data_IF_330551901330
#
_entry.id   IF_330551901330
#
_cell.length_a   1.000
_cell.length_b   1.000
_cell.length_c   1.000
_cell.angle_alpha   90.00
_cell.angle_beta   90.00
_cell.angle_gamma   90.00
#
_symmetry.space_group_name_H-M   'P 1'
#
loop_
_entity.id
_entity.type
_entity.pdbx_description
1 polymer ?
2 non-polymer ?
3 water ?
#
# COMPACT_ATOMS: atom_id res chain seq x y z
N UNK A 9 8.47 8.33 -21.83
CA UNK A 9 8.60 8.94 -20.46
C UNK A 9 9.93 9.64 -20.13
N UNK A 10 9.84 10.70 -19.32
CA UNK A 10 10.95 11.38 -18.79
C UNK A 10 11.33 10.80 -17.38
N UNK A 11 10.44 9.98 -16.84
CA UNK A 11 10.79 9.29 -15.54
C UNK A 11 11.59 8.03 -15.89
N UNK A 12 12.32 7.48 -14.91
CA UNK A 12 12.99 6.17 -15.18
C UNK A 12 12.23 5.12 -14.31
N UNK A 13 12.20 3.92 -14.86
CA UNK A 13 11.59 2.81 -14.08
C UNK A 13 12.70 2.14 -13.34
N UNK A 14 12.52 1.92 -12.02
CA UNK A 14 13.59 1.31 -11.23
C UNK A 14 12.98 0.07 -10.58
N UNK A 15 13.90 -0.86 -10.26
CA UNK A 15 13.41 -2.19 -9.71
C UNK A 15 14.25 -2.52 -8.49
N UNK A 16 13.86 -3.55 -7.78
CA UNK A 16 14.71 -4.00 -6.65
C UNK A 16 16.15 -4.28 -7.10
N UNK A 17 16.33 -4.83 -8.30
CA UNK A 17 17.74 -5.13 -8.75
C UNK A 17 18.48 -3.88 -9.12
N UNK A 18 17.79 -2.82 -9.59
CA UNK A 18 18.53 -1.64 -10.04
C UNK A 18 18.55 -0.52 -9.05
N UNK A 19 17.85 -0.71 -7.93
CA UNK A 19 17.61 0.36 -6.98
C UNK A 19 18.93 1.02 -6.57
N UNK A 20 19.86 0.21 -6.07
CA UNK A 20 21.07 0.77 -5.48
C UNK A 20 21.86 1.57 -6.48
N UNK A 21 21.95 1.10 -7.69
CA UNK A 21 22.79 1.87 -8.62
C UNK A 21 22.09 3.00 -9.33
N UNK A 22 20.76 2.88 -9.51
CA UNK A 22 19.98 3.97 -10.19
C UNK A 22 19.60 5.05 -9.20
N UNK A 23 19.40 4.72 -7.95
CA UNK A 23 18.89 5.75 -7.01
C UNK A 23 19.90 6.03 -5.92
N UNK A 24 20.39 5.00 -5.18
CA UNK A 24 21.20 5.26 -4.05
C UNK A 24 22.59 5.80 -4.45
N UNK A 25 23.00 5.51 -5.71
CA UNK A 25 24.34 5.97 -6.16
C UNK A 25 24.25 7.20 -7.01
N UNK A 26 23.08 7.80 -7.16
CA UNK A 26 22.96 8.98 -8.08
C UNK A 26 23.75 10.20 -7.56
N UNK A 27 24.28 10.94 -8.52
CA UNK A 27 24.96 12.19 -8.16
C UNK A 27 24.06 13.38 -8.04
N UNK A 28 22.78 13.18 -8.23
CA UNK A 28 21.85 14.27 -8.02
C UNK A 28 20.63 13.74 -7.32
N UNK A 29 19.74 14.61 -6.93
CA UNK A 29 18.60 14.17 -6.13
C UNK A 29 17.69 13.31 -7.03
N UNK A 30 17.06 12.30 -6.34
CA UNK A 30 16.14 11.43 -7.07
C UNK A 30 14.82 11.38 -6.29
N UNK A 31 13.72 11.68 -6.99
CA UNK A 31 12.39 11.53 -6.36
C UNK A 31 11.82 10.20 -6.81
N UNK A 32 11.59 9.32 -5.80
CA UNK A 32 11.09 7.96 -6.11
C UNK A 32 9.60 7.89 -5.79
N UNK A 33 8.86 7.52 -6.81
CA UNK A 33 7.39 7.23 -6.67
C UNK A 33 7.13 5.74 -6.44
N UNK A 34 6.71 5.40 -5.19
CA UNK A 34 6.24 4.01 -4.87
C UNK A 34 4.76 3.97 -5.28
N UNK A 35 4.47 3.22 -6.30
CA UNK A 35 3.12 3.20 -6.85
C UNK A 35 2.57 1.80 -6.95
N UNK A 36 1.26 1.61 -7.09
CA UNK A 36 0.72 0.31 -7.40
C UNK A 36 -0.45 0.42 -8.32
N UNK A 37 -0.69 -0.65 -9.04
CA UNK A 37 -1.80 -0.58 -10.00
C UNK A 37 -3.15 -0.51 -9.30
N UNK A 38 -3.28 -1.01 -8.09
CA UNK A 38 -4.60 -0.97 -7.39
C UNK A 38 -4.85 0.36 -6.74
N UNK A 39 -3.85 1.26 -6.70
CA UNK A 39 -3.95 2.49 -5.97
C UNK A 39 -4.47 3.59 -6.88
N UNK A 40 -5.74 3.97 -6.60
CA UNK A 40 -6.35 4.87 -7.57
C UNK A 40 -5.53 6.22 -7.64
N UNK A 41 -5.11 6.77 -6.50
CA UNK A 41 -4.35 8.05 -6.57
C UNK A 41 -3.04 7.93 -7.32
N UNK A 42 -2.52 6.71 -7.44
CA UNK A 42 -1.29 6.53 -8.27
C UNK A 42 -1.55 7.09 -9.68
N UNK A 43 -2.79 6.98 -10.18
CA UNK A 43 -3.16 7.46 -11.51
C UNK A 43 -3.26 9.02 -11.63
N UNK A 44 -3.45 9.66 -10.49
CA UNK A 44 -3.36 11.16 -10.43
C UNK A 44 -1.91 11.58 -10.37
N UNK A 45 -1.10 10.86 -9.59
CA UNK A 45 0.28 11.27 -9.45
C UNK A 45 1.12 11.13 -10.74
N UNK A 46 0.82 10.09 -11.52
CA UNK A 46 1.66 9.76 -12.66
C UNK A 46 1.85 10.96 -13.65
N UNK A 47 0.74 11.59 -14.10
CA UNK A 47 1.02 12.70 -15.11
C UNK A 47 1.68 13.90 -14.46
N UNK A 48 1.49 14.13 -13.16
CA UNK A 48 2.19 15.20 -12.49
C UNK A 48 3.69 14.94 -12.46
N UNK A 49 4.08 13.69 -12.14
CA UNK A 49 5.47 13.43 -12.10
C UNK A 49 6.11 13.40 -13.51
N UNK A 50 5.39 13.04 -14.57
CA UNK A 50 5.94 13.13 -15.93
C UNK A 50 6.27 14.61 -16.24
N UNK A 51 5.37 15.49 -15.86
CA UNK A 51 5.68 16.95 -16.04
C UNK A 51 6.83 17.46 -15.27
N UNK A 52 6.92 17.14 -13.94
CA UNK A 52 8.08 17.52 -13.15
C UNK A 52 9.36 16.90 -13.72
N UNK A 53 9.32 15.63 -14.16
CA UNK A 53 10.56 14.97 -14.65
C UNK A 53 11.04 15.75 -15.89
N UNK A 54 10.13 16.16 -16.76
CA UNK A 54 10.51 16.90 -17.99
C UNK A 54 11.02 18.30 -17.65
N UNK A 55 10.28 19.00 -16.81
CA UNK A 55 10.62 20.37 -16.44
C UNK A 55 11.87 20.53 -15.60
N UNK A 56 12.21 19.52 -14.78
CA UNK A 56 13.29 19.67 -13.85
C UNK A 56 14.41 18.69 -14.16
N UNK A 57 14.49 18.23 -15.42
CA UNK A 57 15.43 17.18 -15.87
C UNK A 57 16.87 17.54 -15.56
N UNK A 58 17.27 18.82 -15.61
CA UNK A 58 18.66 19.10 -15.31
C UNK A 58 18.99 18.92 -13.82
N UNK A 59 18.02 19.09 -12.89
CA UNK A 59 18.30 19.16 -11.50
C UNK A 59 17.92 17.88 -10.71
N UNK A 60 17.05 17.11 -11.33
CA UNK A 60 16.33 16.06 -10.50
C UNK A 60 16.06 14.88 -11.43
N UNK A 61 16.24 13.62 -10.88
CA UNK A 61 15.81 12.43 -11.62
C UNK A 61 14.49 11.99 -10.88
N UNK A 62 13.52 11.59 -11.70
CA UNK A 62 12.23 11.07 -11.11
C UNK A 62 12.13 9.56 -11.50
N UNK A 63 11.98 8.70 -10.45
CA UNK A 63 11.97 7.26 -10.72
C UNK A 63 10.67 6.68 -10.22
N UNK A 64 10.27 5.61 -10.87
CA UNK A 64 9.01 4.93 -10.45
C UNK A 64 9.37 3.49 -10.05
N UNK A 65 8.85 3.15 -8.88
CA UNK A 65 9.10 1.74 -8.34
C UNK A 65 7.71 1.10 -8.14
N UNK A 66 7.37 0.11 -8.95
CA UNK A 66 6.04 -0.56 -8.82
C UNK A 66 6.16 -1.54 -7.66
N UNK A 67 5.40 -1.31 -6.62
CA UNK A 67 5.56 -2.14 -5.42
C UNK A 67 4.94 -3.51 -5.73
N UNK A 68 4.11 -3.65 -6.73
CA UNK A 68 3.50 -4.94 -7.06
C UNK A 68 4.57 -5.98 -7.46
N UNK A 69 5.70 -5.51 -7.98
CA UNK A 69 6.69 -6.41 -8.55
C UNK A 69 8.05 -6.19 -7.92
N UNK A 70 8.14 -5.29 -6.94
CA UNK A 70 9.42 -4.93 -6.29
C UNK A 70 9.18 -4.76 -4.81
N UNK A 71 8.95 -5.89 -4.13
CA UNK A 71 8.62 -5.83 -2.72
C UNK A 71 9.78 -5.51 -1.88
N UNK A 72 11.03 -5.85 -2.22
CA UNK A 72 12.13 -5.61 -1.31
C UNK A 72 12.31 -4.10 -1.02
N UNK A 73 12.24 -3.28 -2.13
CA UNK A 73 12.58 -1.87 -1.90
C UNK A 73 11.43 -1.21 -1.05
N UNK A 74 10.20 -1.62 -1.33
CA UNK A 74 9.09 -1.09 -0.52
C UNK A 74 9.28 -1.46 0.95
N UNK A 75 9.59 -2.73 1.25
CA UNK A 75 9.82 -3.15 2.63
C UNK A 75 11.04 -2.47 3.27
N UNK A 76 12.09 -2.23 2.47
CA UNK A 76 13.33 -1.66 2.95
C UNK A 76 13.20 -0.27 3.39
N UNK A 77 12.25 0.48 2.77
CA UNK A 77 11.94 1.86 3.20
C UNK A 77 10.63 2.03 3.97
N UNK A 78 10.19 0.87 4.44
CA UNK A 78 8.97 0.89 5.30
C UNK A 78 7.78 1.61 4.67
N UNK A 79 7.62 1.32 3.36
CA UNK A 79 6.43 1.90 2.61
C UNK A 79 5.20 1.15 3.04
N UNK A 80 4.23 1.91 3.56
CA UNK A 80 2.96 1.29 3.96
C UNK A 80 1.76 1.98 3.36
N UNK A 81 1.91 3.11 2.74
CA UNK A 81 0.78 3.82 2.16
C UNK A 81 1.19 4.07 0.73
N UNK A 82 0.26 4.03 -0.21
CA UNK A 82 0.56 4.33 -1.57
C UNK A 82 -0.36 5.46 -2.04
N UNK A 83 0.14 6.49 -2.70
CA UNK A 83 1.49 6.72 -3.08
C UNK A 83 2.37 7.13 -1.90
N UNK A 84 3.68 6.75 -1.95
CA UNK A 84 4.67 7.37 -1.11
C UNK A 84 5.75 7.85 -2.03
N UNK A 85 6.17 9.09 -1.86
CA UNK A 85 7.28 9.60 -2.65
C UNK A 85 8.43 9.86 -1.71
N UNK A 86 9.64 9.41 -2.08
CA UNK A 86 10.75 9.70 -1.25
C UNK A 86 11.80 10.41 -2.10
N UNK A 87 12.32 11.52 -1.53
CA UNK A 87 13.41 12.24 -2.21
C UNK A 87 14.72 11.77 -1.61
N UNK A 88 15.61 11.31 -2.46
CA UNK A 88 16.93 10.81 -2.05
C UNK A 88 18.02 11.82 -2.47
N UNK A 89 18.98 12.00 -1.56
CA UNK A 89 20.21 12.78 -1.90
C UNK A 89 21.37 12.02 -1.28
N UNK A 90 22.33 11.71 -2.13
CA UNK A 90 23.58 11.08 -1.64
C UNK A 90 23.30 9.78 -0.92
N UNK A 91 22.36 8.99 -1.44
CA UNK A 91 22.11 7.67 -0.85
C UNK A 91 21.19 7.63 0.38
N UNK A 92 20.62 8.79 0.78
CA UNK A 92 19.83 8.90 1.96
C UNK A 92 18.45 9.50 1.64
N UNK A 93 17.39 8.98 2.23
CA UNK A 93 16.12 9.65 2.07
C UNK A 93 16.18 10.96 2.83
N UNK A 94 15.70 12.03 2.24
CA UNK A 94 15.69 13.39 2.90
C UNK A 94 14.31 13.92 3.10
N UNK A 95 13.34 13.42 2.35
CA UNK A 95 11.91 13.83 2.55
C UNK A 95 11.00 12.74 2.08
N UNK A 96 9.91 12.59 2.81
CA UNK A 96 8.92 11.56 2.57
C UNK A 96 7.54 12.20 2.47
N UNK A 97 6.88 11.95 1.35
CA UNK A 97 5.60 12.54 1.04
C UNK A 97 4.59 11.43 0.81
N UNK A 98 3.52 11.40 1.61
CA UNK A 98 2.57 10.31 1.53
C UNK A 98 1.26 10.82 1.03
N UNK A 99 0.72 10.24 0.00
CA UNK A 99 -0.54 10.64 -0.61
C UNK A 99 -0.29 11.62 -1.73
N UNK A 100 -1.30 11.82 -2.55
CA UNK A 100 -1.26 12.73 -3.70
C UNK A 100 -1.45 14.18 -3.28
N UNK A 101 -0.39 14.99 -3.38
CA UNK A 101 -0.41 16.38 -2.80
C UNK A 101 -0.71 17.40 -3.91
N UNK A 102 -0.57 16.99 -5.13
CA UNK A 102 -0.72 17.90 -6.32
C UNK A 102 0.60 18.54 -6.72
N UNK A 103 0.62 19.00 -7.95
CA UNK A 103 1.87 19.50 -8.52
C UNK A 103 2.38 20.68 -7.74
N UNK A 104 1.51 21.60 -7.33
CA UNK A 104 2.10 22.83 -6.75
C UNK A 104 2.72 22.54 -5.45
N UNK A 105 2.12 21.68 -4.65
CA UNK A 105 2.66 21.31 -3.35
C UNK A 105 3.98 20.51 -3.57
N UNK A 106 4.03 19.64 -4.55
CA UNK A 106 5.30 18.91 -4.79
C UNK A 106 6.39 19.90 -5.16
N UNK A 107 6.12 20.81 -6.10
CA UNK A 107 7.15 21.79 -6.48
C UNK A 107 7.64 22.55 -5.28
N UNK A 108 6.75 22.88 -4.34
CA UNK A 108 7.20 23.56 -3.09
C UNK A 108 8.13 22.67 -2.29
N UNK A 109 7.71 21.43 -2.03
CA UNK A 109 8.56 20.47 -1.34
C UNK A 109 9.95 20.36 -2.04
N UNK A 110 10.00 20.37 -3.37
CA UNK A 110 11.27 20.21 -4.10
C UNK A 110 12.11 21.50 -4.14
N UNK A 111 11.44 22.65 -4.01
CA UNK A 111 12.06 23.98 -4.11
C UNK A 111 13.24 24.22 -3.20
N UNK A 112 13.22 23.75 -1.96
CA UNK A 112 14.35 24.07 -1.12
C UNK A 112 15.48 23.04 -1.13
N UNK A 113 15.16 21.85 -1.62
CA UNK A 113 16.02 20.69 -1.44
C UNK A 113 16.70 20.34 -2.75
N UNK A 114 16.29 21.00 -3.84
CA UNK A 114 16.81 20.65 -5.15
C UNK A 114 17.41 21.87 -5.87
N UNK B 8 -5.63 -26.14 6.29
CA UNK B 8 -4.41 -25.55 6.91
C UNK B 8 -4.60 -24.24 7.76
N UNK B 9 -4.95 -23.06 7.20
CA UNK B 9 -5.15 -21.89 8.06
C UNK B 9 -6.60 -21.81 8.47
N UNK B 10 -6.91 -21.12 9.59
CA UNK B 10 -8.26 -20.85 9.96
C UNK B 10 -8.76 -19.61 9.16
N UNK B 11 -7.83 -18.79 8.67
CA UNK B 11 -8.29 -17.69 7.82
C UNK B 11 -8.55 -18.28 6.38
N UNK B 12 -9.30 -17.53 5.57
CA UNK B 12 -9.47 -17.96 4.18
C UNK B 12 -8.75 -16.98 3.26
N UNK B 13 -8.05 -17.58 2.32
CA UNK B 13 -7.31 -16.79 1.35
C UNK B 13 -8.22 -16.44 0.20
N UNK B 14 -8.66 -15.20 0.14
CA UNK B 14 -9.66 -14.82 -0.87
C UNK B 14 -8.94 -14.06 -2.02
N UNK B 15 -9.63 -14.10 -3.16
CA UNK B 15 -9.02 -13.58 -4.43
C UNK B 15 -10.02 -12.72 -5.14
N UNK B 16 -9.53 -11.99 -6.16
CA UNK B 16 -10.48 -11.26 -7.01
C UNK B 16 -11.58 -12.17 -7.58
N UNK B 17 -11.21 -13.43 -7.89
CA UNK B 17 -12.23 -14.37 -8.46
C UNK B 17 -13.20 -14.87 -7.40
N UNK B 18 -12.70 -15.06 -6.18
CA UNK B 18 -13.57 -15.69 -5.15
C UNK B 18 -14.36 -14.66 -4.37
N UNK B 19 -14.00 -13.35 -4.37
CA UNK B 19 -14.47 -12.36 -3.36
C UNK B 19 -15.96 -12.23 -3.33
N UNK B 20 -16.62 -12.21 -4.53
CA UNK B 20 -18.06 -12.03 -4.50
C UNK B 20 -18.76 -13.20 -3.77
N UNK B 21 -18.21 -14.40 -3.90
CA UNK B 21 -18.81 -15.61 -3.25
C UNK B 21 -18.47 -15.59 -1.76
N UNK B 22 -17.17 -15.55 -1.49
CA UNK B 22 -16.83 -15.82 -0.07
C UNK B 22 -16.80 -14.62 0.85
N UNK B 23 -16.88 -13.41 0.31
CA UNK B 23 -16.98 -12.24 1.19
C UNK B 23 -18.37 -11.64 0.95
N UNK B 24 -18.71 -11.19 -0.29
CA UNK B 24 -19.89 -10.33 -0.41
C UNK B 24 -21.17 -11.19 -0.19
N UNK B 25 -21.07 -12.48 -0.43
CA UNK B 25 -22.28 -13.37 -0.28
C UNK B 25 -22.25 -14.12 0.98
N UNK B 26 -21.33 -13.84 1.88
CA UNK B 26 -21.23 -14.62 3.10
C UNK B 26 -22.42 -14.42 4.01
N UNK B 27 -22.77 -15.48 4.70
CA UNK B 27 -23.82 -15.37 5.66
C UNK B 27 -23.31 -14.76 6.95
N UNK B 28 -22.15 -15.13 7.38
CA UNK B 28 -21.62 -14.41 8.50
C UNK B 28 -20.77 -13.22 8.22
N UNK B 29 -20.59 -12.37 9.21
CA UNK B 29 -19.68 -11.24 9.08
C UNK B 29 -18.30 -11.72 8.65
N UNK B 30 -17.65 -10.93 7.82
CA UNK B 30 -16.34 -11.37 7.30
C UNK B 30 -15.36 -10.21 7.49
N UNK B 31 -14.27 -10.44 8.26
CA UNK B 31 -13.23 -9.38 8.37
C UNK B 31 -12.17 -9.67 7.31
N UNK B 32 -11.99 -8.71 6.37
CA UNK B 32 -11.04 -8.96 5.30
C UNK B 32 -9.78 -8.11 5.54
N UNK B 33 -8.64 -8.79 5.53
CA UNK B 33 -7.32 -8.07 5.67
C UNK B 33 -6.72 -7.89 4.29
N UNK B 34 -6.66 -6.61 3.86
CA UNK B 34 -5.98 -6.27 2.54
C UNK B 34 -4.53 -6.04 2.90
N UNK B 35 -3.69 -6.97 2.48
CA UNK B 35 -2.32 -7.00 3.01
C UNK B 35 -1.32 -7.20 1.88
N UNK B 36 -0.04 -7.05 2.24
CA UNK B 36 1.04 -7.28 1.28
C UNK B 36 2.26 -7.79 1.98
N UNK B 37 3.01 -8.66 1.27
CA UNK B 37 4.24 -9.24 1.98
C UNK B 37 5.31 -8.17 2.25
N UNK B 38 5.34 -7.11 1.47
CA UNK B 38 6.30 -6.01 1.69
C UNK B 38 5.91 -5.05 2.77
N UNK B 39 4.72 -5.22 3.37
CA UNK B 39 4.29 -4.32 4.44
C UNK B 39 4.87 -4.98 5.69
N UNK B 40 5.80 -4.28 6.34
CA UNK B 40 6.49 -4.93 7.47
C UNK B 40 5.47 -5.49 8.49
N UNK B 41 4.47 -4.68 8.86
CA UNK B 41 3.57 -5.28 9.88
C UNK B 41 2.83 -6.60 9.49
N UNK B 42 2.98 -7.09 8.28
CA UNK B 42 2.29 -8.33 7.94
C UNK B 42 2.69 -9.48 8.81
N UNK B 43 3.93 -9.48 9.26
CA UNK B 43 4.42 -10.59 10.03
C UNK B 43 3.88 -10.51 11.50
N UNK B 44 3.47 -9.32 11.93
CA UNK B 44 2.84 -9.13 13.27
C UNK B 44 1.35 -9.41 13.21
N UNK B 45 0.73 -8.94 12.13
CA UNK B 45 -0.73 -9.10 12.02
C UNK B 45 -1.07 -10.59 11.77
N UNK B 46 -0.29 -11.33 11.00
CA UNK B 46 -0.77 -12.64 10.59
C UNK B 46 -1.16 -13.52 11.75
N UNK B 47 -0.30 -13.70 12.77
CA UNK B 47 -0.67 -14.66 13.83
C UNK B 47 -1.82 -14.15 14.68
N UNK B 48 -2.03 -12.88 14.78
CA UNK B 48 -3.18 -12.22 15.48
C UNK B 48 -4.47 -12.65 14.73
N UNK B 49 -4.47 -12.47 13.41
CA UNK B 49 -5.68 -12.89 12.68
C UNK B 49 -5.93 -14.42 12.65
N UNK B 50 -4.90 -15.28 12.67
CA UNK B 50 -5.10 -16.70 12.76
C UNK B 50 -5.74 -17.04 14.13
N UNK B 51 -5.23 -16.41 15.17
CA UNK B 51 -5.91 -16.60 16.50
C UNK B 51 -7.34 -16.16 16.54
N UNK B 52 -7.66 -14.96 16.06
CA UNK B 52 -9.04 -14.47 16.04
C UNK B 52 -9.90 -15.42 15.19
N UNK B 53 -9.38 -15.88 14.02
CA UNK B 53 -10.18 -16.71 13.13
C UNK B 53 -10.52 -18.03 13.85
N UNK B 54 -9.58 -18.56 14.63
CA UNK B 54 -9.80 -19.83 15.36
C UNK B 54 -10.77 -19.55 16.53
N UNK B 55 -10.49 -18.53 17.32
CA UNK B 55 -11.27 -18.34 18.58
C UNK B 55 -12.66 -17.85 18.32
N UNK B 56 -12.90 -17.12 17.20
CA UNK B 56 -14.21 -16.52 16.97
C UNK B 56 -14.93 -17.12 15.78
N UNK B 57 -14.48 -18.31 15.37
CA UNK B 57 -14.96 -19.08 14.20
C UNK B 57 -16.45 -19.17 14.12
N UNK B 58 -17.13 -19.26 15.28
CA UNK B 58 -18.61 -19.27 15.29
C UNK B 58 -19.28 -18.01 14.82
N UNK B 59 -18.68 -16.85 15.08
CA UNK B 59 -19.35 -15.64 14.83
C UNK B 59 -18.78 -14.87 13.62
N UNK B 60 -17.62 -15.30 13.14
CA UNK B 60 -16.85 -14.38 12.20
C UNK B 60 -15.95 -15.21 11.30
N UNK B 61 -15.92 -14.87 10.01
CA UNK B 61 -14.91 -15.44 9.09
C UNK B 61 -13.80 -14.34 8.92
N UNK B 62 -12.56 -14.80 8.89
CA UNK B 62 -11.42 -13.85 8.64
C UNK B 62 -10.78 -14.25 7.29
N UNK B 63 -10.74 -13.22 6.38
CA UNK B 63 -10.28 -13.52 5.04
C UNK B 63 -9.06 -12.64 4.81
N UNK B 64 -8.16 -13.12 3.97
CA UNK B 64 -6.94 -12.33 3.67
C UNK B 64 -6.94 -12.13 2.11
N UNK B 65 -6.74 -10.86 1.71
CA UNK B 65 -6.70 -10.53 0.25
C UNK B 65 -5.35 -9.91 -0.01
N UNK B 66 -4.46 -10.67 -0.66
CA UNK B 66 -3.08 -10.19 -1.00
C UNK B 66 -3.18 -9.20 -2.12
N UNK B 67 -2.92 -7.94 -1.81
CA UNK B 67 -3.13 -6.91 -2.89
C UNK B 67 -2.11 -7.11 -4.05
N UNK B 68 -0.98 -7.77 -3.83
CA UNK B 68 0.03 -7.96 -4.86
C UNK B 68 -0.49 -8.85 -5.97
N UNK B 69 -1.48 -9.69 -5.67
CA UNK B 69 -2.01 -10.57 -6.73
C UNK B 69 -3.50 -10.37 -6.98
N UNK B 70 -4.14 -9.50 -6.20
CA UNK B 70 -5.56 -9.26 -6.38
C UNK B 70 -5.83 -7.76 -6.34
N UNK B 71 -5.38 -7.06 -7.42
CA UNK B 71 -5.47 -5.63 -7.42
C UNK B 71 -6.86 -5.14 -7.64
N UNK B 72 -7.77 -5.90 -8.26
CA UNK B 72 -9.08 -5.32 -8.53
C UNK B 72 -9.88 -5.06 -7.30
N UNK B 73 -9.83 -6.09 -6.36
CA UNK B 73 -10.65 -5.87 -5.15
C UNK B 73 -10.08 -4.69 -4.25
N UNK B 74 -8.74 -4.60 -4.21
CA UNK B 74 -8.13 -3.49 -3.48
C UNK B 74 -8.52 -2.09 -4.10
N UNK B 75 -8.50 -2.06 -5.40
CA UNK B 75 -8.93 -0.81 -6.07
C UNK B 75 -10.43 -0.53 -5.75
N UNK B 76 -11.23 -1.59 -5.80
CA UNK B 76 -12.65 -1.37 -5.65
C UNK B 76 -13.08 -0.87 -4.35
N UNK B 77 -12.27 -1.12 -3.33
CA UNK B 77 -12.50 -0.57 -1.98
C UNK B 77 -11.58 0.62 -1.62
N UNK B 78 -10.99 1.18 -2.66
CA UNK B 78 -10.13 2.38 -2.39
C UNK B 78 -9.07 2.14 -1.35
N UNK B 79 -8.43 0.97 -1.39
CA UNK B 79 -7.34 0.75 -0.39
C UNK B 79 -6.14 1.61 -0.81
N UNK B 80 -5.61 2.30 0.21
CA UNK B 80 -4.42 3.09 -0.05
C UNK B 80 -3.35 2.82 1.01
N UNK B 81 -3.69 2.25 2.13
CA UNK B 81 -2.67 1.99 3.16
C UNK B 81 -2.78 0.55 3.52
N UNK B 82 -1.65 -0.04 3.89
CA UNK B 82 -1.61 -1.46 4.18
C UNK B 82 -1.11 -1.64 5.61
N UNK B 83 -1.75 -2.48 6.41
CA UNK B 83 -2.97 -3.19 6.08
C UNK B 83 -4.20 -2.33 6.25
N UNK B 84 -5.24 -2.69 5.51
CA UNK B 84 -6.55 -2.12 5.73
C UNK B 84 -7.43 -3.30 6.00
N UNK B 85 -8.16 -3.26 7.10
CA UNK B 85 -9.06 -4.39 7.45
C UNK B 85 -10.47 -3.83 7.33
N UNK B 86 -11.34 -4.54 6.55
CA UNK B 86 -12.73 -4.10 6.40
C UNK B 86 -13.62 -5.24 6.89
N UNK B 87 -14.57 -4.87 7.76
CA UNK B 87 -15.61 -5.86 8.20
C UNK B 87 -16.84 -5.70 7.35
N UNK B 88 -17.19 -6.80 6.69
CA UNK B 88 -18.41 -6.86 5.86
C UNK B 88 -19.52 -7.59 6.58
N UNK B 89 -20.76 -7.06 6.34
CA UNK B 89 -21.97 -7.77 6.75
C UNK B 89 -22.95 -7.66 5.60
N UNK B 90 -23.48 -8.78 5.16
CA UNK B 90 -24.55 -8.78 4.14
C UNK B 90 -24.11 -7.98 2.94
N UNK B 91 -22.86 -8.21 2.56
CA UNK B 91 -22.27 -7.58 1.35
C UNK B 91 -21.83 -6.14 1.38
N UNK B 92 -21.92 -5.48 2.55
CA UNK B 92 -21.63 -4.06 2.71
C UNK B 92 -20.51 -3.98 3.72
N UNK B 93 -19.57 -3.10 3.50
CA UNK B 93 -18.62 -2.77 4.53
C UNK B 93 -19.30 -2.03 5.67
N UNK B 94 -18.97 -2.39 6.89
CA UNK B 94 -19.54 -1.68 8.03
C UNK B 94 -18.49 -1.08 8.93
N UNK B 95 -17.22 -1.49 8.78
CA UNK B 95 -16.17 -0.83 9.61
C UNK B 95 -14.89 -0.94 8.80
N UNK B 96 -14.08 0.11 8.85
CA UNK B 96 -12.77 0.12 8.20
C UNK B 96 -11.69 0.44 9.23
N UNK B 97 -10.67 -0.40 9.28
CA UNK B 97 -9.55 -0.25 10.28
C UNK B 97 -8.26 -0.14 9.47
N UNK B 98 -7.48 0.95 9.64
CA UNK B 98 -6.23 1.06 8.88
C UNK B 98 -5.09 0.90 9.87
N UNK B 99 -4.15 -0.04 9.61
CA UNK B 99 -2.97 -0.27 10.40
C UNK B 99 -3.14 -1.46 11.35
N UNK B 100 -2.03 -1.88 11.91
CA UNK B 100 -1.99 -3.05 12.85
C UNK B 100 -2.32 -2.53 14.28
N UNK B 101 -3.49 -2.88 14.80
CA UNK B 101 -3.97 -2.28 16.06
C UNK B 101 -3.68 -3.24 17.22
N UNK B 102 -3.29 -4.49 16.95
CA UNK B 102 -3.03 -5.52 17.99
C UNK B 102 -4.37 -6.25 18.32
N UNK B 103 -4.21 -7.41 18.92
CA UNK B 103 -5.34 -8.32 19.07
C UNK B 103 -6.40 -7.64 19.95
N UNK B 104 -5.95 -7.06 21.08
CA UNK B 104 -7.01 -6.53 21.95
C UNK B 104 -7.86 -5.49 21.34
N UNK B 105 -7.31 -4.54 20.60
CA UNK B 105 -8.02 -3.43 20.03
C UNK B 105 -8.90 -4.07 18.93
N UNK B 106 -8.39 -5.06 18.18
CA UNK B 106 -9.26 -5.65 17.16
C UNK B 106 -10.47 -6.35 17.81
N UNK B 107 -10.23 -7.16 18.83
CA UNK B 107 -11.33 -7.84 19.52
C UNK B 107 -12.34 -6.82 19.95
N UNK B 108 -11.88 -5.62 20.39
CA UNK B 108 -12.83 -4.52 20.74
C UNK B 108 -13.64 -3.98 19.57
N UNK B 109 -12.97 -3.65 18.49
CA UNK B 109 -13.65 -3.25 17.28
C UNK B 109 -14.59 -4.36 16.79
N UNK B 110 -14.34 -5.62 17.09
CA UNK B 110 -15.25 -6.71 16.70
C UNK B 110 -16.38 -7.05 17.68
N UNK B 111 -16.35 -6.49 18.85
CA UNK B 111 -17.43 -6.65 19.81
C UNK B 111 -18.37 -5.57 19.41
N UNK B 112 -17.78 -4.43 19.13
CA UNK B 112 -18.46 -3.21 18.79
C UNK B 112 -19.47 -3.41 17.68
N UNK B 113 -19.37 -4.55 16.99
CA UNK B 113 -20.38 -4.87 16.00
C UNK B 113 -20.86 -6.30 16.07
N UNK B 114 -20.02 -7.23 15.65
CA UNK B 114 -20.36 -8.64 15.62
C UNK B 114 -20.53 -9.22 16.99
X LIG C 1 0.86 14.63 -7.18
X LIG C 1 -0.85 14.55 -7.56
X LIG C 1 -1.99 14.48 -7.81
X LIG D 1 0.05 -6.08 6.18
X LIG D 1 -0.97 -7.27 6.96
X LIG D 1 -1.62 -8.02 7.45
X LIG E 1 -6.76 -2.54 -10.56
X LIG E 1 -6.46 -3.77 -11.86
X LIG E 1 -6.16 -4.59 -12.65
X LIG F 1 -3.13 -6.73 14.55
X LIG F 1 -1.45 -6.63 15.11
X LIG F 1 -0.33 -6.56 15.49
#
# INVERSE_FOLDING_TARGET
GSMTDSEKSATIKVTDASFATDVLSSNKPVLVDFWATWCGPSKMVAPVLEEIATERATDLTVAKLDVDTNPETARNFQVVSIPTLILFKDGQPVKRIVGAKGKAALLRELSDVVPNLN
GSMTDSEKSATIKVTDASFATDVLSSNKPVLVDFWATWCGPSKMVAPVLEEIATERATDLTVAKLDVDTNPETARNFQVVSIPTLILFKDGQPVKRIVGAKGKAALLRELSDVVPNLN
SCN S C N
SCN S C N
SCN S C N
SCN S C N
#
